data_IF_288509009729
#
_entry.id   IF_288509009729
#
_cell.length_a   1.000
_cell.length_b   1.000
_cell.length_c   1.000
_cell.angle_alpha   90.00
_cell.angle_beta   90.00
_cell.angle_gamma   90.00
#
_symmetry.space_group_name_H-M   'P 1'
#
loop_
_entity.id
_entity.type
_entity.pdbx_description
1 polymer ?
#
# COMPACT_ATOMS: atom_id res chain seq x y z
N UNK A 1 7.44 21.01 -70.19
CA UNK A 1 6.64 19.60 -69.49
C UNK A 1 8.44 19.34 -69.11
N UNK A 2 8.30 19.27 -67.74
CA UNK A 2 9.21 19.14 -66.68
C UNK A 2 9.09 19.31 -65.62
N UNK A 3 8.61 18.40 -64.45
CA UNK A 3 8.82 18.73 -63.09
C UNK A 3 8.94 19.31 -62.12
N UNK A 4 8.95 20.41 -61.47
CA UNK A 4 9.89 20.80 -59.98
C UNK A 4 9.09 19.52 -59.17
N UNK A 5 9.95 19.00 -58.38
CA UNK A 5 9.92 18.47 -56.61
C UNK A 5 11.06 19.13 -56.15
N UNK A 6 10.89 19.45 -55.01
CA UNK A 6 9.98 19.28 -53.66
C UNK A 6 10.69 19.05 -53.02
N UNK A 7 10.89 20.20 -51.37
CA UNK A 7 11.18 19.82 -50.15
C UNK A 7 10.81 20.68 -49.38
N UNK A 8 9.38 20.03 -49.39
CA UNK A 8 8.54 21.12 -47.93
C UNK A 8 9.22 20.24 -46.68
N UNK A 9 9.83 20.86 -45.77
CA UNK A 9 10.54 19.86 -44.78
C UNK A 9 9.26 20.47 -43.52
N UNK A 10 8.66 19.65 -43.31
CA UNK A 10 7.77 19.59 -42.25
C UNK A 10 8.70 19.95 -41.23
N UNK A 11 8.48 20.85 -40.64
CA UNK A 11 9.23 20.91 -39.11
C UNK A 11 8.10 19.70 -38.00
N UNK A 12 8.94 18.99 -38.00
CA UNK A 12 8.50 18.09 -36.69
C UNK A 12 8.23 18.72 -35.72
N UNK A 13 7.48 19.82 -35.23
CA UNK A 13 7.04 20.09 -33.80
C UNK A 13 7.19 19.31 -32.54
N UNK A 14 8.62 18.35 -32.78
CA UNK A 14 8.10 17.65 -31.46
C UNK A 14 7.62 18.75 -29.87
N UNK A 15 6.56 17.81 -29.10
CA UNK A 15 6.37 18.38 -28.19
C UNK A 15 7.47 18.95 -27.06
N UNK A 16 7.50 20.46 -27.04
CA UNK A 16 8.97 20.65 -26.23
C UNK A 16 8.01 20.86 -24.66
N UNK A 17 7.21 20.48 -24.30
CA UNK A 17 6.97 19.75 -22.92
C UNK A 17 6.93 18.66 -22.38
N UNK A 18 7.71 18.22 -21.24
CA UNK A 18 7.65 17.18 -20.59
C UNK A 18 6.83 16.97 -19.64
N UNK A 19 5.30 15.85 -19.86
CA UNK A 19 4.58 15.82 -19.23
C UNK A 19 4.36 16.12 -17.53
N UNK A 20 3.71 17.09 -16.97
CA UNK A 20 3.68 17.15 -15.58
C UNK A 20 3.91 15.43 -14.97
N UNK A 21 4.40 15.38 -13.69
CA UNK A 21 4.95 14.26 -13.05
C UNK A 21 3.42 14.09 -12.53
N UNK A 22 2.80 13.49 -12.58
CA UNK A 22 1.50 12.69 -11.96
C UNK A 22 1.67 12.27 -10.89
N UNK A 23 0.74 12.48 -9.42
CA UNK A 23 0.89 11.72 -8.83
C UNK A 23 -0.07 9.72 -9.26
N UNK A 24 0.91 9.19 -8.98
CA UNK A 24 -0.13 7.59 -9.43
C UNK A 24 0.70 6.56 -8.05
N UNK A 25 -0.30 5.69 -8.02
CA UNK A 25 -0.57 4.82 -6.74
C UNK A 25 -0.51 3.63 -7.69
N UNK A 26 0.15 2.44 -7.83
CA UNK A 26 0.21 1.67 -8.10
C UNK A 26 -1.20 0.83 -7.32
N UNK A 27 -1.84 0.10 -8.29
CA UNK A 27 -3.65 -0.77 -8.36
C UNK A 27 -3.31 -1.59 -7.50
N UNK A 28 -3.95 -1.74 -5.67
CA UNK A 28 -3.89 -2.37 -5.03
C UNK A 28 -5.30 -2.95 -4.52
N UNK A 29 -5.63 -4.15 -4.73
CA UNK A 29 -6.72 -4.63 -3.68
C UNK A 29 -5.85 -5.52 -2.07
N UNK A 30 -7.36 -5.23 -1.83
CA UNK A 30 -6.55 -6.04 -0.22
C UNK A 30 -6.66 -7.34 -0.15
N UNK A 31 -7.32 -8.08 -1.06
CA UNK A 31 -7.48 -9.52 -0.64
C UNK A 31 -5.84 -10.26 -0.50
N UNK A 32 -4.92 -9.77 -0.62
CA UNK A 32 -3.36 -10.49 -0.37
C UNK A 32 -3.01 -11.19 -1.46
N UNK A 33 -3.67 -10.72 -3.07
CA UNK A 33 -3.49 -11.10 -4.00
C UNK A 33 -2.00 -10.03 -4.78
N UNK A 34 -1.14 -10.59 -5.67
CA UNK A 34 -0.62 -9.49 -6.26
C UNK A 34 -0.26 -8.08 -6.46
N UNK A 35 -1.62 -7.72 -6.82
CA UNK A 35 -2.21 -6.51 -6.39
C UNK A 35 -1.78 -5.93 -5.36
N UNK A 36 -2.02 -6.57 -4.37
CA UNK A 36 -1.80 -5.13 -2.97
C UNK A 36 -0.39 -4.88 -2.34
N UNK A 37 -0.39 -3.70 -1.90
CA UNK A 37 0.79 -3.54 -0.87
C UNK A 37 1.59 -4.36 0.39
N UNK A 38 2.74 -4.99 0.75
CA UNK A 38 2.68 -5.63 1.83
C UNK A 38 3.54 -3.83 3.25
N UNK A 39 2.69 -4.18 3.98
CA UNK A 39 2.84 -2.79 4.87
C UNK A 39 3.32 -3.92 6.28
N UNK A 40 4.03 -2.95 6.86
CA UNK A 40 5.15 -3.34 7.90
C UNK A 40 4.69 -2.36 8.90
N UNK A 41 4.25 -2.91 9.88
CA UNK A 41 3.36 -1.62 11.18
C UNK A 41 5.39 -2.01 12.40
N UNK A 42 5.89 -0.62 12.43
CA UNK A 42 6.69 -0.51 13.23
C UNK A 42 6.02 0.01 14.85
N UNK A 43 6.12 -0.31 16.20
CA UNK A 43 5.35 0.70 16.95
C UNK A 43 6.08 1.85 17.61
N UNK A 44 5.28 2.39 17.79
CA UNK A 44 5.95 3.99 17.95
C UNK A 44 6.98 4.11 19.26
N UNK A 45 8.28 4.34 19.67
CA UNK A 45 8.69 4.65 20.85
C UNK A 45 7.88 4.96 22.17
N UNK A 46 7.67 4.34 23.52
CA UNK A 46 7.06 4.55 24.29
C UNK A 46 5.91 3.54 24.64
N UNK A 47 5.60 2.69 23.68
CA UNK A 47 4.09 2.18 23.71
C UNK A 47 4.59 1.19 24.38
N UNK A 48 3.51 0.44 25.46
CA UNK A 48 3.76 -1.11 25.49
C UNK A 48 3.34 -2.45 24.83
N UNK A 49 4.37 -3.29 24.38
CA UNK A 49 4.03 -4.18 23.11
C UNK A 49 3.34 -5.58 24.24
N UNK A 50 3.19 -5.38 25.07
CA UNK A 50 1.93 -6.50 25.49
C UNK A 50 0.47 -6.36 25.17
N UNK A 51 0.58 -5.66 25.01
CA UNK A 51 -0.68 -4.80 24.51
C UNK A 51 -1.82 -5.04 23.31
N UNK A 52 -2.84 -5.79 23.38
CA UNK A 52 -3.38 -6.35 22.01
C UNK A 52 -3.50 -5.40 20.64
N UNK A 53 -3.63 -4.28 20.94
CA UNK A 53 -3.36 -3.11 20.66
C UNK A 53 -1.84 -3.26 19.20
N UNK A 54 -0.66 -3.29 20.13
CA UNK A 54 0.08 -3.25 19.65
C UNK A 54 0.96 -4.07 19.40
N UNK A 55 0.02 -5.54 18.90
CA UNK A 55 0.71 -6.69 18.17
C UNK A 55 0.26 -6.22 17.07
N UNK A 56 0.36 -5.67 15.75
CA UNK A 56 0.00 -5.32 14.45
C UNK A 56 0.96 -6.39 13.98
N UNK A 57 1.06 -7.43 13.08
CA UNK A 57 1.93 -7.96 11.88
C UNK A 57 1.98 -7.53 10.86
N UNK A 58 3.13 -7.80 10.20
CA UNK A 58 2.84 -7.16 8.34
C UNK A 58 0.83 -7.74 7.69
N UNK A 59 1.38 -7.54 6.83
CA UNK A 59 -0.02 -7.51 6.25
C UNK A 59 -0.55 -6.54 4.76
N UNK A 60 -1.19 -7.55 3.72
CA UNK A 60 -1.88 -7.01 2.62
C UNK A 60 -2.39 -5.56 2.89
N UNK A 61 -2.18 -4.67 2.23
CA UNK A 61 -3.07 -3.31 1.99
C UNK A 61 -3.16 -3.23 0.76
N UNK A 62 -4.42 -2.82 0.18
CA UNK A 62 -4.93 -2.00 -0.56
C UNK A 62 -5.03 -0.73 -0.87
N UNK A 63 -4.53 -0.14 -1.89
CA UNK A 63 -4.08 1.16 -2.08
C UNK A 63 -5.01 1.33 -3.14
N UNK A 64 -6.07 2.44 -3.38
CA UNK A 64 -6.49 2.65 -5.00
C UNK A 64 -6.64 4.06 -4.85
N UNK A 65 -6.53 4.79 -6.18
CA UNK A 65 -6.37 6.21 -6.64
C UNK A 65 -7.97 6.16 -7.27
N UNK A 66 -8.15 7.45 -6.88
CA UNK A 66 -10.17 7.79 -7.86
C UNK A 66 -9.78 9.22 -8.28
N UNK A 67 -10.18 9.29 -9.47
CA UNK A 67 -10.38 10.53 -10.21
C UNK A 67 -11.44 11.39 -9.29
N UNK A 68 -11.14 12.83 -9.38
CA UNK A 68 -12.49 13.78 -8.77
C UNK A 68 -13.04 13.86 -10.38
N UNK A 69 -14.27 13.84 -10.34
CA UNK A 69 -15.39 14.54 -11.25
C UNK A 69 -15.35 15.58 -11.42
N UNK A 70 -14.82 16.47 -10.53
CA UNK A 70 -14.46 18.14 -10.53
C UNK A 70 -13.48 18.46 -10.62
N UNK A 71 -13.16 19.39 -11.77
CA UNK A 71 -11.72 19.42 -12.24
C UNK A 71 -11.07 20.03 -11.08
N UNK A 72 -11.88 20.58 -10.44
CA UNK A 72 -11.02 22.11 -8.58
C UNK A 72 -11.04 21.32 -8.23
N UNK A 73 -11.34 19.80 -7.78
CA UNK A 73 -10.92 18.93 -6.41
C UNK A 73 -10.32 18.04 -6.51
N UNK A 74 -9.59 18.15 -5.67
CA UNK A 74 -8.22 16.84 -6.04
C UNK A 74 -8.66 15.16 -6.13
N UNK A 75 -8.05 14.71 -6.47
CA UNK A 75 -8.11 13.21 -6.48
C UNK A 75 -8.39 12.87 -5.12
N UNK A 76 -8.55 11.47 -5.07
CA UNK A 76 -8.77 10.77 -3.87
C UNK A 76 -7.70 9.55 -4.25
N UNK A 77 -6.83 9.48 -2.51
CA UNK A 77 -6.58 7.88 -2.46
C UNK A 77 -7.50 7.26 -1.34
N UNK A 78 -7.40 5.84 -1.52
CA UNK A 78 -8.60 4.67 -0.58
C UNK A 78 -7.33 4.02 -0.02
N UNK A 79 -7.02 3.75 1.14
CA UNK A 79 -6.44 2.99 1.36
C UNK A 79 -7.47 1.69 2.57
N UNK A 80 -7.01 0.57 2.06
CA UNK A 80 -7.45 -0.48 3.33
C UNK A 80 -7.01 -1.92 3.38
N UNK A 81 -6.34 -1.94 5.20
CA UNK A 81 -6.16 -2.85 5.67
C UNK A 81 -6.79 -4.44 5.19
N UNK A 82 -6.15 -5.59 5.58
CA UNK A 82 -6.49 -6.62 5.26
C UNK A 82 -7.41 -7.42 6.33
N UNK A 83 -6.84 -7.41 7.70
CA UNK A 83 -7.30 -7.17 8.55
C UNK A 83 -8.74 -6.72 8.66
N UNK A 84 -9.16 -5.85 7.84
CA UNK A 84 -10.59 -4.85 8.01
C UNK A 84 -11.36 -5.88 6.99
N UNK A 85 -10.95 -6.49 6.28
CA UNK A 85 -11.79 -7.33 5.36
C UNK A 85 -12.22 -8.72 6.44
N UNK A 86 -10.92 -8.76 6.92
CA UNK A 86 -11.18 -10.26 7.85
C UNK A 86 -11.90 -9.89 8.85
N UNK A 87 -12.16 -9.10 9.32
CA UNK A 87 -12.90 -8.75 10.36
C UNK A 87 -14.42 -8.67 10.37
N UNK A 88 -14.66 -8.14 9.02
CA UNK A 88 -16.02 -7.93 8.55
C UNK A 88 -16.62 -9.38 8.22
N UNK A 89 -15.93 -10.48 7.44
CA UNK A 89 -15.95 -11.69 7.45
C UNK A 89 -16.37 -12.35 8.11
N UNK A 90 -15.48 -12.26 9.80
CA UNK A 90 -15.45 -12.99 10.87
C UNK A 90 -17.13 -12.17 11.99
N UNK A 91 -17.27 -11.20 11.88
CA UNK A 91 -18.31 -10.75 12.59
C UNK A 91 -19.75 -10.97 11.55
N UNK A 92 -19.67 -10.90 10.61
CA UNK A 92 -20.96 -10.82 9.52
C UNK A 92 -22.04 -11.13 9.83
N UNK A 93 -22.36 -12.32 10.71
CA UNK A 93 -23.62 -12.33 11.84
C UNK A 93 -23.53 -11.39 12.25
N UNK A 94 -23.24 -10.68 13.16
CA UNK A 94 -23.17 -9.66 14.08
C UNK A 94 -23.47 -8.30 13.51
N UNK A 95 -22.89 -7.88 12.31
CA UNK A 95 -23.01 -6.58 11.72
C UNK A 95 -24.38 -6.87 11.00
N UNK A 96 -25.52 -6.37 11.27
CA UNK A 96 -26.86 -6.04 11.28
C UNK A 96 -27.46 -4.61 10.68
N UNK A 97 -28.34 -4.23 9.73
CA UNK A 97 -28.83 -3.11 9.88
C UNK A 97 -28.51 -2.25 10.71
N UNK A 98 -27.41 -0.87 10.47
CA UNK A 98 -27.24 -0.43 11.46
C UNK A 98 -25.98 -0.37 12.17
N UNK A 99 -25.19 -1.18 11.53
CA UNK A 99 -23.83 -1.20 12.13
C UNK A 99 -23.00 0.01 11.48
N UNK A 100 -22.25 0.77 11.89
CA UNK A 100 -21.50 1.51 11.36
C UNK A 100 -20.14 1.14 11.04
N UNK A 101 -20.40 0.16 9.78
CA UNK A 101 -19.21 0.38 8.90
C UNK A 101 -18.32 1.51 8.32
N UNK A 102 -17.10 2.15 8.25
CA UNK A 102 -16.26 2.03 6.95
C UNK A 102 -14.75 1.55 6.91
N UNK A 103 -15.06 0.61 5.94
CA UNK A 103 -13.67 -0.37 5.98
C UNK A 103 -12.69 0.14 4.95
N UNK A 104 -12.59 1.76 4.82
CA UNK A 104 -11.85 2.31 3.85
C UNK A 104 -11.65 3.77 4.48
N UNK A 105 -10.15 3.88 4.36
CA UNK A 105 -9.50 5.29 4.98
C UNK A 105 -9.47 6.03 3.87
N UNK A 106 -10.02 7.41 3.37
CA UNK A 106 -9.87 8.05 2.07
C UNK A 106 -9.39 9.46 2.77
N UNK A 107 -8.45 10.40 1.67
CA UNK A 107 -8.13 11.20 1.83
C UNK A 107 -7.75 12.01 0.62
N UNK A 108 -7.59 12.82 0.25
CA UNK A 108 -6.64 13.73 -0.66
C UNK A 108 -5.48 13.37 -0.98
N UNK A 109 -5.67 13.33 -2.23
CA UNK A 109 -4.13 13.15 -3.08
C UNK A 109 -3.50 14.56 -3.57
N UNK A 110 -2.41 14.46 -3.36
CA UNK A 110 -1.40 16.27 -4.03
C UNK A 110 -1.54 15.47 -5.29
N UNK A 111 -1.85 16.51 -6.25
CA UNK A 111 -1.87 16.11 -7.70
C UNK A 111 -0.13 15.77 -8.23
N UNK A 112 0.81 16.54 -8.06
CA UNK A 112 1.86 16.44 -8.52
C UNK A 112 3.26 15.93 -7.42
N UNK A 113 3.83 15.00 -7.18
CA UNK A 113 5.03 14.75 -6.46
C UNK A 113 5.79 16.09 -5.84
N UNK A 114 6.22 16.45 -4.44
CA UNK A 114 6.64 17.39 -3.44
C UNK A 114 7.56 17.25 -4.24
N UNK A 115 8.54 18.15 -3.97
CA UNK A 115 10.72 18.36 -4.09
C UNK A 115 11.28 17.02 -3.78
N UNK A 116 10.65 16.15 -2.58
CA UNK A 116 11.27 14.88 -2.24
C UNK A 116 10.73 13.62 -2.75
N UNK A 117 10.13 14.21 -4.27
CA UNK A 117 9.46 12.99 -4.64
C UNK A 117 8.02 12.57 -4.29
N UNK A 118 7.78 12.79 -3.15
CA UNK A 118 6.24 12.43 -2.40
C UNK A 118 5.00 12.74 -2.82
N UNK A 119 4.37 12.07 -3.03
CA UNK A 119 2.88 11.91 -2.99
C UNK A 119 2.08 12.53 -1.80
N UNK A 120 1.75 13.73 -1.12
CA UNK A 120 1.36 13.40 0.35
C UNK A 120 -0.28 13.19 0.44
N UNK A 121 -0.84 12.77 1.58
CA UNK A 121 -1.96 12.66 1.75
C UNK A 121 -1.98 12.82 3.11
N UNK A 122 -2.20 13.99 4.14
CA UNK A 122 -1.80 14.60 4.84
C UNK A 122 -2.89 14.10 6.46
N UNK A 123 -4.30 13.81 5.75
CA UNK A 123 -5.29 13.60 6.10
C UNK A 123 -5.96 12.46 5.68
N UNK A 124 -6.61 11.05 6.81
CA UNK A 124 -7.29 10.20 5.83
C UNK A 124 -8.52 9.93 6.99
N UNK A 125 -10.02 9.74 6.21
CA UNK A 125 -11.00 9.37 7.43
C UNK A 125 -10.55 8.00 7.98
N UNK A 126 -11.44 7.82 9.24
CA UNK A 126 -11.08 6.34 9.52
C UNK A 126 -11.75 5.44 9.52
N UNK A 127 -10.85 4.51 9.47
CA UNK A 127 -11.65 3.18 8.76
C UNK A 127 -12.05 2.43 10.15
N UNK A 128 -13.47 2.26 10.46
CA UNK A 128 -13.86 1.75 11.09
C UNK A 128 -14.45 0.63 11.06
N UNK A 129 -14.58 -0.84 12.53
CA UNK A 129 -15.34 -1.60 12.42
C UNK A 129 -16.10 -1.71 13.34
N UNK A 130 -17.47 -1.53 13.69
CA UNK A 130 -17.82 -1.70 15.33
C UNK A 130 -18.66 -2.73 15.22
N UNK A 131 -18.78 -3.76 16.23
CA UNK A 131 -19.57 -4.85 16.23
C UNK A 131 -20.63 -4.54 17.59
N UNK A 132 -21.38 -5.21 17.46
CA UNK A 132 -22.76 -4.69 18.33
C UNK A 132 -22.59 -6.02 19.43
N UNK A 133 -22.71 -5.83 20.78
CA UNK A 133 -23.16 -6.79 21.80
C UNK A 133 -24.50 -7.82 21.30
N UNK A 134 -24.06 -8.78 21.55
CA UNK A 134 -25.47 -9.90 21.22
C UNK A 134 -25.30 -10.67 22.35
N UNK A 135 -25.90 -12.20 22.06
CA UNK A 135 -25.96 -13.34 22.56
C UNK A 135 -24.26 -14.35 22.06
N UNK A 136 -24.01 -13.79 20.79
CA UNK A 136 -22.38 -14.28 20.57
C UNK A 136 -21.24 -14.08 21.26
N UNK A 137 -21.45 -12.70 21.90
CA UNK A 137 -20.17 -11.89 22.59
C UNK A 137 -20.43 -10.72 22.88
N UNK A 138 -19.67 -9.69 23.20
CA UNK A 138 -19.55 -8.66 23.95
C UNK A 138 -19.04 -7.42 22.44
N UNK A 139 -19.61 -6.42 22.57
CA UNK A 139 -19.43 -5.31 21.59
C UNK A 139 -17.78 -5.45 21.69
N UNK A 140 -17.22 -5.26 20.07
CA UNK A 140 -16.32 -5.03 19.82
C UNK A 140 -16.11 -3.78 19.02
N UNK A 141 -14.78 -3.26 18.97
CA UNK A 141 -14.73 -1.86 18.33
C UNK A 141 -12.82 -1.91 17.78
N UNK A 142 -13.32 -1.51 16.21
CA UNK A 142 -11.99 -1.19 15.94
C UNK A 142 -11.43 -0.02 14.85
N UNK A 143 -10.45 1.03 15.36
CA UNK A 143 -10.13 1.91 14.05
C UNK A 143 -9.08 2.09 13.73
N UNK A 144 -8.27 2.46 12.64
CA UNK A 144 -7.34 2.61 11.80
C UNK A 144 -7.75 3.74 11.74
N UNK A 145 -7.04 4.77 11.96
CA UNK A 145 -6.80 6.25 11.85
C UNK A 145 -5.02 6.50 11.64
N UNK A 146 -5.27 6.37 10.12
CA UNK A 146 -4.19 6.70 8.76
C UNK A 146 -3.97 7.96 8.87
N UNK A 147 -2.75 8.97 8.77
CA UNK A 147 -2.06 10.28 8.36
C UNK A 147 -0.69 10.44 8.23
N UNK A 148 -0.13 11.08 7.43
CA UNK A 148 1.10 11.31 6.97
C UNK A 148 1.43 10.67 6.03
N UNK A 149 0.00 9.81 5.24
CA UNK A 149 0.26 8.87 3.84
C UNK A 149 1.49 9.63 3.28
N UNK A 150 2.14 9.21 2.36
CA UNK A 150 3.41 9.86 1.84
C UNK A 150 3.63 8.95 0.51
N UNK A 151 3.28 8.86 -0.58
CA UNK A 151 3.64 8.14 -1.48
C UNK A 151 4.94 8.36 -2.23
N UNK A 152 5.60 7.72 -2.85
CA UNK A 152 6.65 7.62 -3.15
C UNK A 152 6.92 7.16 -4.64
N UNK A 153 7.11 8.59 -5.29
CA UNK A 153 6.73 8.65 -7.33
C UNK A 153 7.93 9.54 -7.98
N UNK A 154 8.59 8.35 -8.73
CA UNK A 154 9.80 8.96 -9.64
C UNK A 154 9.42 7.78 -11.31
N UNK A 155 9.95 8.33 -12.11
CA UNK A 155 9.78 7.63 -13.33
C UNK A 155 10.51 6.32 -12.73
N UNK A 156 11.20 6.23 -11.87
CA UNK A 156 11.67 4.66 -12.12
C UNK A 156 11.08 3.68 -10.52
N UNK A 157 10.55 4.14 -9.84
CA UNK A 157 9.71 4.98 -8.63
C UNK A 157 8.33 4.22 -8.69
N UNK A 158 7.40 4.39 -9.42
CA UNK A 158 6.38 4.88 -9.66
C UNK A 158 5.08 4.51 -8.73
N UNK A 159 4.83 5.19 -7.71
CA UNK A 159 4.18 5.15 -6.49
C UNK A 159 3.77 3.88 -5.59
N UNK A 160 4.94 2.66 -6.12
CA UNK A 160 4.81 1.27 -5.62
C UNK A 160 5.58 1.19 -4.08
N UNK A 161 5.95 2.74 -3.30
CA UNK A 161 6.22 2.14 -2.05
C UNK A 161 5.50 3.49 -1.75
N UNK A 162 5.11 3.41 0.04
CA UNK A 162 4.81 4.14 0.94
C UNK A 162 4.67 4.54 2.48
N UNK A 163 5.18 5.62 2.92
CA UNK A 163 4.83 5.29 4.38
C UNK A 163 4.01 6.27 5.22
N UNK A 164 3.57 6.11 6.13
CA UNK A 164 2.06 6.34 7.06
C UNK A 164 2.41 6.49 8.55
N UNK A 165 1.92 6.90 9.26
CA UNK A 165 1.42 6.74 10.51
C UNK A 165 -0.10 6.16 11.03
N UNK A 166 0.05 5.11 11.62
CA UNK A 166 -1.17 5.10 11.83
C UNK A 166 -1.43 4.66 13.76
N UNK A 167 -2.59 5.32 13.96
CA UNK A 167 -3.29 5.29 15.22
C UNK A 167 -3.86 3.67 15.07
N UNK A 168 -3.86 3.32 15.69
CA UNK A 168 -4.92 2.08 15.76
C UNK A 168 -5.37 1.62 17.30
N UNK A 169 -6.89 1.42 17.12
CA UNK A 169 -7.39 1.37 18.18
C UNK A 169 -8.18 -0.09 18.17
N UNK A 170 -8.25 -0.79 19.32
CA UNK A 170 -8.88 -2.24 19.66
C UNK A 170 -9.41 -2.35 20.42
N UNK A 171 -10.96 -2.34 21.10
CA UNK A 171 -11.62 -2.42 22.44
C UNK A 171 -11.18 -1.32 23.15
N UNK A 172 -10.70 -0.21 23.12
CA UNK A 172 -10.13 0.88 23.70
C UNK A 172 -8.41 0.84 24.19
N UNK A 173 -8.01 -0.13 23.60
CA UNK A 173 -6.48 -0.54 23.60
C UNK A 173 -5.98 0.29 22.40
N UNK A 174 -5.06 1.55 22.89
CA UNK A 174 -4.85 2.50 21.74
C UNK A 174 -3.19 1.97 21.30
N UNK A 175 -2.56 1.87 20.13
CA UNK A 175 -0.87 1.68 19.88
C UNK A 175 -0.91 2.65 18.82
N UNK A 176 0.42 2.92 18.56
CA UNK A 176 0.83 4.08 17.20
C UNK A 176 1.81 3.49 16.99
N UNK A 177 1.85 3.25 15.28
CA UNK A 177 2.83 2.56 14.38
C UNK A 177 3.56 3.77 13.38
N UNK A 178 4.39 3.46 13.35
CA UNK A 178 5.07 3.87 11.79
C UNK A 178 4.82 2.72 10.60
N UNK A 179 4.51 3.24 9.83
CA UNK A 179 3.92 2.56 8.60
C UNK A 179 4.72 2.75 7.35
N UNK A 180 5.52 1.66 6.77
CA UNK A 180 6.10 1.57 5.50
C UNK A 180 5.40 -0.12 4.24
N UNK A 181 5.36 -0.01 3.15
CA UNK A 181 4.56 -0.14 2.31
C UNK A 181 5.41 -0.81 1.04
N UNK A 182 5.20 -1.79 0.25
CA UNK A 182 6.32 -2.03 -0.94
C UNK A 182 4.82 -3.07 -1.91
N UNK A 183 5.27 -2.36 -3.53
CA UNK A 183 4.03 -3.14 -4.14
C UNK A 183 5.01 -3.77 -5.33
N UNK A 184 4.55 -5.22 -5.22
CA UNK A 184 3.72 -5.94 -4.97
C UNK A 184 4.10 -6.85 -3.57
N UNK A 185 2.20 -7.13 -3.01
CA UNK A 185 2.99 -8.34 -2.23
C UNK A 185 2.77 -9.61 -2.90
N UNK A 186 4.01 -10.19 -2.27
CA UNK A 186 4.98 -11.84 -2.67
C UNK A 186 4.33 -12.75 -1.46
N UNK A 187 3.97 -13.26 -1.76
CA UNK A 187 3.95 -14.66 -0.57
C UNK A 187 5.54 -15.45 -0.71
N UNK A 188 6.18 -15.66 0.78
CA UNK A 188 7.39 -16.21 0.71
C UNK A 188 6.72 -17.78 1.22
N UNK A 189 5.91 -18.04 1.79
CA UNK A 189 5.81 -19.64 2.47
C UNK A 189 5.73 -20.36 1.83
N UNK A 190 6.65 -20.74 2.20
CA UNK A 190 6.21 -22.28 1.31
C UNK A 190 6.87 -23.62 1.91
N UNK A 191 6.71 -25.33 1.83
CA UNK A 191 6.04 -26.83 2.32
C UNK A 191 4.62 -26.50 3.28
N UNK A 192 5.07 -27.46 3.78
CA UNK A 192 3.54 -27.91 4.47
C UNK A 192 4.11 -28.50 5.76
N UNK A 193 3.80 -27.74 7.04
CA UNK A 193 3.45 -26.61 7.66
C UNK A 193 4.30 -25.42 6.69
N UNK A 194 3.92 -24.22 6.62
CA UNK A 194 4.69 -23.38 5.35
C UNK A 194 5.53 -22.67 6.23
N UNK A 195 6.70 -22.57 5.90
CA UNK A 195 8.02 -21.90 6.54
C UNK A 195 8.63 -20.80 5.53
N UNK A 196 8.94 -19.97 6.42
CA UNK A 196 9.47 -18.51 5.13
C UNK A 196 10.23 -18.71 4.36
N UNK A 197 10.44 -18.40 3.12
CA UNK A 197 11.52 -18.85 2.33
C UNK A 197 11.92 -17.58 1.61
N UNK A 198 13.13 -17.22 2.03
CA UNK A 198 13.54 -15.70 0.94
C UNK A 198 13.96 -15.50 -0.08
N UNK A 199 14.47 -16.78 -0.77
CA UNK A 199 14.36 -17.12 -1.99
C UNK A 199 13.26 -16.71 -3.38
N UNK A 200 11.87 -17.10 -2.08
CA UNK A 200 10.78 -16.37 -2.79
C UNK A 200 10.73 -14.72 -2.80
N UNK A 201 11.18 -13.99 -2.25
CA UNK A 201 11.31 -12.32 -2.62
C UNK A 201 12.24 -12.29 -3.45
N UNK A 202 13.19 -13.02 -4.08
CA UNK A 202 14.46 -12.24 -5.56
C UNK A 202 13.75 -12.08 -6.41
N UNK A 203 14.11 -10.97 -7.25
CA UNK A 203 13.65 -10.31 -8.21
C UNK A 203 13.63 -10.72 -9.41
N UNK A 204 14.82 -11.67 -9.41
CA UNK A 204 15.34 -12.21 -10.22
C UNK A 204 15.11 -13.43 -10.70
N UNK A 205 15.06 -14.09 -11.43
CA UNK A 205 14.84 -16.01 -11.60
C UNK A 205 15.80 -16.78 -11.58
N UNK A 206 16.07 -18.22 -10.57
CA UNK A 206 16.81 -19.18 -10.55
C UNK A 206 16.73 -20.30 -10.99
N UNK A 207 17.44 -20.67 -12.55
CA UNK A 207 17.27 -21.74 -13.07
C UNK A 207 17.44 -22.62 -12.25
N UNK A 208 18.55 -22.59 -11.76
CA UNK A 208 18.93 -24.06 -11.02
C UNK A 208 18.34 -24.70 -10.11
N UNK A 209 17.34 -23.45 -9.30
CA UNK A 209 16.76 -23.92 -8.34
C UNK A 209 15.57 -24.00 -8.85
N UNK A 210 15.38 -24.04 -9.98
CA UNK A 210 13.79 -24.60 -10.54
C UNK A 210 12.79 -23.64 -10.66
N UNK A 211 13.11 -22.19 -10.41
CA UNK A 211 12.41 -20.69 -9.88
C UNK A 211 12.55 -20.09 -11.36
N UNK A 212 11.69 -20.42 -12.50
CA UNK A 212 11.43 -19.74 -13.36
C UNK A 212 11.29 -18.60 -13.61
N UNK A 213 10.82 -17.63 -12.76
CA UNK A 213 10.67 -16.54 -12.81
C UNK A 213 10.97 -16.07 -11.37
N UNK A 214 11.32 -14.54 -11.31
CA UNK A 214 11.25 -13.36 -10.05
C UNK A 214 9.98 -13.32 -9.68
N UNK A 215 10.13 -12.53 -8.56
CA UNK A 215 9.20 -11.96 -7.63
C UNK A 215 8.49 -11.31 -7.97
N UNK A 216 8.95 -10.03 -8.94
CA UNK A 216 8.18 -8.89 -9.66
C UNK A 216 8.31 -7.79 -8.93
N UNK A 217 9.15 -7.57 -7.93
CA UNK A 217 9.82 -6.71 -7.04
C UNK A 217 10.63 -5.97 -7.16
N UNK A 218 10.38 -4.70 -7.49
CA UNK A 218 11.57 -3.59 -8.31
C UNK A 218 13.22 -4.47 -7.56
N UNK A 219 14.09 -4.66 -8.92
CA UNK A 219 15.50 -5.24 -8.05
C UNK A 219 15.95 -3.90 -6.62
N UNK A 220 15.98 -2.80 -7.01
CA UNK A 220 16.06 -1.52 -5.71
C UNK A 220 16.02 -1.97 -4.03
N UNK A 221 14.59 -2.77 -4.34
CA UNK A 221 14.13 -2.82 -3.00
C UNK A 221 14.76 -3.76 -2.05
N UNK A 222 15.06 -3.42 -0.99
CA UNK A 222 16.33 -4.31 -0.02
C UNK A 222 14.64 -4.69 0.80
N UNK A 223 14.41 -6.43 0.31
CA UNK A 223 13.36 -6.95 0.83
C UNK A 223 13.54 -8.62 1.82
N UNK A 224 13.02 -8.93 2.27
CA UNK A 224 13.29 -9.78 3.01
C UNK A 224 11.47 -10.81 3.75
N UNK A 225 11.34 -12.09 3.64
CA UNK A 225 10.15 -12.86 4.01
C UNK A 225 9.71 -12.32 5.32
N UNK A 226 9.22 -12.03 5.78
CA UNK A 226 8.34 -11.92 7.29
C UNK A 226 7.69 -13.33 7.67
N UNK A 227 8.45 -13.56 8.79
CA UNK A 227 8.43 -15.08 9.39
C UNK A 227 7.06 -15.27 9.75
N UNK A 228 6.66 -14.19 9.81
CA UNK A 228 4.92 -14.38 10.53
C UNK A 228 4.19 -14.75 9.54
N UNK A 229 4.03 -13.20 8.90
CA UNK A 229 2.90 -12.62 7.76
C UNK A 229 3.48 -13.62 6.38
N UNK A 230 4.69 -14.82 6.59
CA UNK A 230 4.97 -14.87 5.25
C UNK A 230 4.57 -14.10 4.02
N UNK A 231 4.82 -12.98 3.54
CA UNK A 231 4.98 -12.17 2.63
C UNK A 231 6.17 -11.56 2.67
N UNK A 232 7.06 -10.88 1.34
CA UNK A 232 7.99 -10.12 0.88
C UNK A 232 8.10 -8.80 1.68
N UNK A 233 8.34 -8.17 2.63
CA UNK A 233 8.43 -6.32 3.07
C UNK A 233 10.14 -5.88 2.99
N UNK A 234 9.71 -4.74 3.18
CA UNK A 234 10.79 -4.05 3.00
C UNK A 234 11.61 -4.31 4.55
N UNK A 235 12.73 -4.25 3.76
CA UNK A 235 13.54 -3.94 5.18
C UNK A 235 14.48 -2.29 5.72
N UNK A 236 14.97 -2.24 3.88
CA UNK A 236 14.87 -0.60 4.40
C UNK A 236 14.08 0.60 4.74
N UNK A 237 14.19 1.97 4.36
CA UNK A 237 13.62 3.11 4.47
C UNK A 237 12.77 3.33 3.05
N UNK A 238 11.58 4.11 3.16
CA UNK A 238 11.38 4.59 2.02
C UNK A 238 12.28 6.19 1.37
N UNK A 239 12.49 6.31 0.44
CA UNK A 239 12.50 5.55 -0.52
C UNK A 239 13.56 4.91 -0.45
N UNK A 240 13.62 3.69 -1.09
CA UNK A 240 14.68 2.66 -0.99
C UNK A 240 15.90 3.05 -2.51
N UNK A 241 15.11 4.16 -2.90
CA UNK A 241 16.05 4.67 -4.79
C UNK A 241 17.48 5.27 -4.33
N UNK A 242 18.33 4.87 -3.04
CA UNK A 242 19.60 5.67 -2.54
C UNK A 242 20.29 3.92 -2.35
N UNK A 243 20.72 3.52 -3.51
CA UNK A 243 22.17 2.77 -3.30
C UNK A 243 23.05 3.42 -2.74
N UNK A 244 23.69 3.02 -1.44
CA UNK A 244 24.92 3.62 -0.29
C UNK A 244 26.05 3.68 -1.57
#
# INVERSE_FOLDING_TARGET
MELSVGAAAAAVVACSEDPERQCVVARAVSDGSTGSFAATYALKEGQDPSRACAQLTAEPVGLQKYYSEEPAAPDTVAIRSARVGRLLEQFSSRLGPGATQAPNSVGALGEVPGEDNFCDVPELSVARVEVPEDSAGPAQSFAYEWSNLRIYNTPEIPGTQFVADLRYTENGCIAEYQVKGIWPVVNCGSGTPKVPNEALCDPYPDFEAGRLRGSGINPLFPVKCDPVALICVLTGDVPSDKSP
#
